data_IF_551083803484
#
_entry.id   IF_551083803484
#
_cell.length_a   1.000
_cell.length_b   1.000
_cell.length_c   1.000
_cell.angle_alpha   90.00
_cell.angle_beta   90.00
_cell.angle_gamma   90.00
#
_symmetry.space_group_name_H-M   'P 1'
#
loop_
_entity.id
_entity.type
_entity.pdbx_description
1 polymer ?
#
# COMPACT_ATOMS: atom_id res chain seq x y z
N UNK A 1 5.04 -28.41 1.25
CA UNK A 1 5.65 -27.82 -0.34
C UNK A 1 4.33 -26.66 0.11
N UNK A 2 4.60 -25.52 -0.31
CA UNK A 2 3.50 -24.69 -0.54
C UNK A 2 3.46 -24.27 -2.01
N UNK A 3 2.18 -24.85 -2.90
CA UNK A 3 2.28 -24.63 -4.58
C UNK A 3 1.26 -23.49 -4.94
N UNK A 4 0.49 -22.68 -3.97
CA UNK A 4 -0.36 -22.11 -4.41
C UNK A 4 -0.92 -20.91 -3.43
N UNK A 5 -1.03 -19.70 -4.36
CA UNK A 5 -1.94 -18.35 -3.20
C UNK A 5 -2.40 -19.21 -1.60
N UNK A 6 -2.83 -20.06 -2.27
CA UNK A 6 -4.37 -20.64 -0.80
C UNK A 6 -3.71 -21.06 -0.23
N UNK A 7 -2.29 -21.73 -0.51
CA UNK A 7 -1.43 -22.53 0.78
C UNK A 7 -0.76 -21.60 1.37
N UNK A 8 -0.21 -20.53 0.53
CA UNK A 8 0.85 -19.43 1.20
C UNK A 8 0.16 -18.91 2.37
N UNK A 9 -1.12 -18.04 1.82
CA UNK A 9 -2.04 -17.47 2.36
C UNK A 9 -2.58 -18.25 4.16
N UNK A 10 -2.72 -19.34 4.12
CA UNK A 10 -3.24 -20.19 5.18
C UNK A 10 -1.95 -20.43 5.81
N UNK A 11 -0.74 -20.29 5.36
CA UNK A 11 -0.07 -20.74 6.12
C UNK A 11 0.43 -19.85 6.88
N UNK A 12 0.86 -18.26 6.59
CA UNK A 12 0.71 -17.14 7.37
C UNK A 12 -0.10 -16.57 8.13
N UNK A 13 -1.49 -16.70 7.68
CA UNK A 13 -2.81 -16.68 8.51
C UNK A 13 -2.55 -17.63 10.08
N UNK A 14 -1.97 -18.78 9.84
CA UNK A 14 -1.25 -19.56 10.56
C UNK A 14 -0.96 -19.14 11.54
N UNK A 15 0.57 -19.18 11.31
CA UNK A 15 1.34 -18.16 11.77
C UNK A 15 1.45 -16.89 12.48
N UNK A 16 0.49 -16.33 11.74
CA UNK A 16 0.05 -14.93 12.65
C UNK A 16 -0.77 -14.71 13.67
N UNK A 17 -1.07 -15.78 14.21
CA UNK A 17 -1.92 -16.06 15.40
C UNK A 17 -2.88 -14.89 15.94
N UNK A 18 -3.20 -14.17 14.87
CA UNK A 18 -4.29 -13.13 15.62
C UNK A 18 -5.18 -12.90 14.21
N UNK A 19 -5.07 -13.82 13.74
CA UNK A 19 -6.81 -13.66 11.85
C UNK A 19 -6.60 -13.05 11.53
N UNK A 20 -7.97 -12.84 10.49
CA UNK A 20 -7.95 -12.13 9.13
C UNK A 20 -8.42 -10.39 10.14
N UNK A 21 -7.63 -9.38 9.44
CA UNK A 21 -8.43 -7.72 9.64
C UNK A 21 -8.85 -7.29 8.63
N UNK A 22 -8.75 -6.00 8.32
CA UNK A 22 -8.96 -5.26 7.21
C UNK A 22 -8.17 -4.41 7.10
N UNK A 23 -7.77 -3.05 5.96
CA UNK A 23 -7.32 -2.23 5.27
C UNK A 23 -7.35 -1.34 6.23
N UNK A 24 -8.71 -0.82 7.05
CA UNK A 24 -9.09 0.09 7.63
C UNK A 24 -8.58 -0.10 9.41
N UNK A 25 -7.94 -1.34 10.02
CA UNK A 25 -7.61 -1.82 11.01
C UNK A 25 -6.18 -2.18 11.22
N UNK A 26 -5.44 -2.05 10.06
CA UNK A 26 -3.76 -2.24 9.82
C UNK A 26 -3.48 -0.62 9.89
N UNK A 27 -4.28 0.28 10.04
CA UNK A 27 -3.27 1.28 9.95
C UNK A 27 -4.93 2.61 10.95
N UNK A 28 -3.72 2.81 11.77
CA UNK A 28 -4.65 3.63 13.21
C UNK A 28 -5.47 4.90 12.61
N UNK A 29 -4.66 5.80 11.44
CA UNK A 29 -5.27 6.87 10.81
C UNK A 29 -6.94 6.52 10.10
N UNK A 30 -6.78 5.17 9.93
CA UNK A 30 -8.04 4.79 9.25
C UNK A 30 -9.34 4.91 10.19
N UNK A 31 -9.16 4.76 11.48
CA UNK A 31 -9.98 5.04 12.74
C UNK A 31 -10.99 6.47 12.75
N UNK A 32 -12.35 6.08 12.18
CA UNK A 32 -13.11 7.41 12.02
C UNK A 32 -12.41 8.49 10.97
N UNK A 33 -11.66 7.76 9.96
CA UNK A 33 -11.44 8.43 9.17
C UNK A 33 -12.44 9.04 8.01
N UNK A 34 -12.92 10.85 8.00
CA UNK A 34 -14.18 11.42 7.92
C UNK A 34 -13.85 11.29 6.06
N UNK A 35 -13.25 10.84 5.22
CA UNK A 35 -13.27 10.82 3.89
C UNK A 35 -13.21 8.70 3.27
N UNK A 36 -13.56 8.04 4.01
CA UNK A 36 -13.60 6.86 3.80
C UNK A 36 -15.01 6.87 4.49
N UNK A 37 -16.26 7.06 3.62
CA UNK A 37 -17.93 6.38 2.96
C UNK A 37 -17.70 4.80 3.67
N UNK A 38 -16.85 4.22 3.43
CA UNK A 38 -17.16 2.98 3.53
C UNK A 38 -16.08 2.07 3.70
N UNK A 39 -16.51 0.81 5.29
CA UNK A 39 -15.48 0.02 5.86
C UNK A 39 -14.91 -0.91 4.66
N UNK A 40 -13.60 -1.14 4.44
CA UNK A 40 -13.02 -2.33 3.64
C UNK A 40 -12.99 -3.58 4.61
N UNK A 41 -14.35 -4.54 2.92
CA UNK A 41 -14.51 -5.86 3.80
C UNK A 41 -13.43 -6.77 3.34
N UNK A 42 -12.44 -6.32 2.87
CA UNK A 42 -11.28 -7.59 2.36
C UNK A 42 -10.69 -7.85 3.38
N UNK A 43 -10.68 -9.37 3.19
CA UNK A 43 -9.68 -9.94 4.44
C UNK A 43 -8.56 -9.65 3.99
N UNK A 44 -7.74 -9.04 4.98
CA UNK A 44 -5.85 -8.95 5.04
C UNK A 44 -5.45 -9.62 6.22
N UNK A 45 -4.57 -10.15 5.96
CA UNK A 45 -3.56 -10.55 7.49
C UNK A 45 -2.53 -9.23 7.84
N UNK A 46 -2.29 -9.08 9.06
CA UNK A 46 -1.19 -7.95 9.71
C UNK A 46 0.36 -8.28 9.08
N UNK A 47 0.64 -7.85 8.36
CA UNK A 47 2.38 -8.50 8.04
C UNK A 47 3.16 -7.86 9.17
N UNK A 48 2.90 -6.82 9.50
CA UNK A 48 3.50 -6.44 10.83
C UNK A 48 3.76 -7.14 11.95
N UNK A 49 2.77 -7.67 12.07
CA UNK A 49 2.75 -8.84 12.85
C UNK A 49 3.43 -9.67 13.31
N UNK A 50 3.47 -10.65 11.20
CA UNK A 50 4.16 -11.70 11.25
C UNK A 50 5.51 -11.39 11.52
N UNK A 51 6.33 -9.93 11.17
CA UNK A 51 7.98 -9.46 10.96
C UNK A 51 7.71 -9.39 12.79
N UNK A 52 6.98 -8.95 13.31
CA UNK A 52 7.31 -8.97 15.12
C UNK A 52 7.52 -10.38 15.66
N UNK A 53 6.75 -11.62 15.23
CA UNK A 53 7.08 -12.53 15.67
C UNK A 53 8.07 -13.16 14.91
N UNK A 54 8.78 -13.21 13.77
CA UNK A 54 9.97 -13.86 13.25
C UNK A 54 11.06 -12.99 14.09
N UNK A 55 10.74 -11.75 14.28
CA UNK A 55 11.69 -11.00 15.06
C UNK A 55 12.37 -11.79 16.38
N UNK A 56 11.02 -12.09 17.03
CA UNK A 56 10.81 -12.80 18.57
C UNK A 56 12.80 -13.08 19.07
N UNK A 57 13.01 -12.76 19.75
CA UNK A 57 14.63 -13.22 20.20
C UNK A 57 15.54 -13.72 19.41
N UNK A 58 15.43 -13.16 18.05
CA UNK A 58 16.90 -13.60 17.15
C UNK A 58 17.05 -12.26 16.30
N UNK A 59 16.05 -11.35 16.12
CA UNK A 59 17.08 -10.10 15.38
C UNK A 59 16.04 -9.18 15.68
N UNK A 60 16.54 -7.82 15.50
CA UNK A 60 15.82 -6.61 15.30
C UNK A 60 14.12 -6.70 14.08
N UNK A 61 13.52 -6.31 14.36
CA UNK A 61 12.19 -6.01 13.44
C UNK A 61 12.58 -5.28 12.00
N UNK A 62 12.82 -6.04 10.52
CA UNK A 62 12.63 -5.13 9.21
C UNK A 62 11.76 -4.56 8.93
N UNK A 63 11.70 -3.84 7.78
CA UNK A 63 10.54 -2.69 7.09
C UNK A 63 9.93 -4.10 6.65
N UNK A 64 8.32 -4.11 6.48
CA UNK A 64 7.87 -5.07 6.13
C UNK A 64 6.74 -4.09 5.28
N UNK A 65 5.74 -5.13 4.47
CA UNK A 65 4.53 -4.74 3.94
C UNK A 65 3.41 -4.78 5.33
N UNK A 66 2.42 -3.89 5.31
CA UNK A 66 1.36 -3.31 5.98
C UNK A 66 0.48 -4.56 6.55
N UNK A 67 0.68 -5.46 5.33
CA UNK A 67 -0.23 -6.20 4.92
C UNK A 67 -0.17 -7.25 4.05
N UNK A 68 -1.19 -8.55 3.97
CA UNK A 68 -0.84 -9.59 2.64
C UNK A 68 -2.57 -10.11 2.53
N UNK A 69 -2.77 -10.38 1.47
CA UNK A 69 -4.04 -10.98 1.03
C UNK A 69 -4.39 -11.28 -0.08
N UNK A 70 -5.27 -12.53 -0.30
CA UNK A 70 -5.63 -13.16 -1.67
C UNK A 70 -6.93 -12.25 -1.94
N UNK A 71 -7.19 -12.08 -3.61
CA UNK A 71 -8.10 -11.82 -4.76
C UNK A 71 -8.85 -12.13 -4.05
N UNK A 72 -9.97 -12.05 -4.91
CA UNK A 72 -11.78 -12.54 -4.90
C UNK A 72 -11.66 -13.67 -5.41
N UNK A 73 -10.96 -14.48 -6.43
CA UNK A 73 -10.09 -15.63 -6.78
C UNK A 73 -9.35 -16.06 -6.50
N UNK A 74 -8.43 -16.02 -5.55
CA UNK A 74 -7.63 -17.07 -4.77
C UNK A 74 -6.56 -17.17 -5.78
N UNK A 75 -6.27 -16.52 -6.72
CA UNK A 75 -5.64 -16.57 -8.14
C UNK A 75 -3.98 -15.65 -7.76
N UNK A 76 -4.12 -15.15 -6.80
CA UNK A 76 -3.60 -13.76 -6.99
C UNK A 76 -2.74 -13.48 -5.23
N UNK A 77 -1.68 -13.52 -4.62
CA UNK A 77 -1.11 -13.23 -3.73
C UNK A 77 -0.91 -11.82 -3.86
N UNK A 78 -1.32 -10.50 -2.54
CA UNK A 78 -0.88 -9.55 -2.85
C UNK A 78 -0.12 -9.14 -1.51
N UNK A 79 0.72 -8.24 -1.68
CA UNK A 79 1.27 -7.49 -0.89
C UNK A 79 0.29 -6.45 -0.66
N UNK A 80 0.16 -5.73 0.24
CA UNK A 80 -0.23 -4.34 0.74
C UNK A 80 0.22 -3.47 1.94
N UNK A 81 0.58 -2.19 1.11
CA UNK A 81 1.24 -1.07 1.99
C UNK A 81 0.42 -0.06 2.04
N UNK A 82 -0.08 0.60 2.65
CA UNK A 82 -0.36 1.70 3.04
C UNK A 82 0.04 2.80 3.98
N UNK A 83 -0.35 4.41 2.89
CA UNK A 83 0.09 4.96 2.78
C UNK A 83 -0.43 6.41 3.15
N UNK A 84 -0.72 7.36 4.71
CA UNK A 84 -1.81 7.93 4.64
C UNK A 84 -0.83 9.38 4.38
N UNK A 85 -1.54 10.70 3.66
CA UNK A 85 -1.00 11.71 3.67
C UNK A 85 -1.80 12.78 4.15
N UNK A 86 -3.11 12.35 4.69
CA UNK A 86 -4.28 13.43 5.07
C UNK A 86 -3.31 13.84 6.51
N UNK A 87 -2.85 13.76 7.80
CA UNK A 87 -2.06 14.17 8.23
C UNK A 87 -0.99 14.61 8.60
N UNK A 88 -0.33 14.33 7.77
CA UNK A 88 1.35 14.78 7.03
C UNK A 88 0.81 16.67 5.87
N UNK A 89 -0.19 16.04 4.63
CA UNK A 89 -0.96 17.53 4.31
C UNK A 89 -1.73 18.54 5.52
N UNK A 90 -2.15 17.81 6.58
CA UNK A 90 -3.18 18.72 7.60
C UNK A 90 -2.19 19.65 8.32
N UNK A 91 -0.69 18.96 8.57
CA UNK A 91 0.52 19.22 9.84
C UNK A 91 1.63 20.26 8.92
N UNK A 92 1.90 20.10 7.30
CA UNK A 92 2.86 20.40 6.85
C UNK A 92 2.59 21.25 5.58
N UNK A 93 0.97 21.54 5.40
CA UNK A 93 0.61 22.39 3.89
C UNK A 93 -0.26 23.52 4.33
N UNK A 94 0.11 24.30 4.12
CA UNK A 94 -0.42 25.69 4.47
C UNK A 94 -1.72 25.94 3.37
N UNK A 95 -1.65 25.62 1.85
CA UNK A 95 -2.04 26.00 0.97
C UNK A 95 -2.44 24.96 0.22
N UNK A 96 -3.55 24.21 0.22
CA UNK A 96 -3.73 22.83 -0.48
C UNK A 96 -4.06 22.57 -1.68
N UNK A 97 -4.14 24.15 -2.67
CA UNK A 97 -4.90 24.48 -3.41
C UNK A 97 -3.46 25.01 -5.15
N UNK A 98 -2.39 25.53 -3.81
CA UNK A 98 -1.39 25.63 -4.41
C UNK A 98 -0.10 25.65 -3.60
N UNK A 99 0.75 24.40 -3.72
CA UNK A 99 1.76 24.62 -3.43
C UNK A 99 3.06 25.33 -3.91
N UNK A 100 3.83 25.93 -2.88
CA UNK A 100 4.54 26.43 -2.80
C UNK A 100 6.16 25.51 -2.94
N UNK A 101 7.00 25.92 -3.47
CA UNK A 101 8.24 25.22 -4.18
C UNK A 101 8.63 24.76 -2.26
N UNK A 102 8.45 25.06 -1.27
CA UNK A 102 8.89 25.03 0.06
C UNK A 102 7.84 23.68 0.52
N UNK A 103 6.92 23.96 0.20
CA UNK A 103 5.79 22.75 0.39
C UNK A 103 5.94 21.62 -0.71
N UNK A 104 5.80 21.70 -1.53
CA UNK A 104 6.65 20.29 -2.68
C UNK A 104 7.71 19.67 -2.25
N UNK A 105 8.78 20.39 -1.78
CA UNK A 105 10.01 19.82 -1.26
C UNK A 105 10.14 19.29 -0.06
N UNK A 106 8.81 19.40 0.53
CA UNK A 106 8.72 18.93 2.10
C UNK A 106 7.86 17.21 1.35
N UNK A 107 6.85 17.35 0.48
CA UNK A 107 6.26 16.03 0.03
C UNK A 107 7.09 15.37 -0.55
N UNK A 108 7.76 16.01 -1.12
CA UNK A 108 9.20 15.09 -1.60
C UNK A 108 10.41 14.08 -0.61
N UNK A 109 10.09 14.91 0.18
CA UNK A 109 10.94 14.55 1.34
C UNK A 109 10.32 13.19 2.09
N UNK A 110 8.96 13.41 2.24
CA UNK A 110 7.89 12.67 2.94
C UNK A 110 8.17 11.43 2.05
N UNK A 111 7.51 11.64 0.64
CA UNK A 111 7.54 10.49 -0.11
C UNK A 111 9.13 9.79 -0.12
N UNK A 112 9.70 10.10 -0.15
CA UNK A 112 11.63 9.95 -0.15
C UNK A 112 11.84 9.08 1.15
N UNK A 113 11.16 9.04 2.08
CA UNK A 113 11.08 7.89 3.53
C UNK A 113 10.27 6.86 3.36
N UNK A 114 9.29 7.00 2.04
CA UNK A 114 8.53 5.58 1.65
C UNK A 114 9.57 4.48 0.77
N UNK A 115 10.37 3.25 2.07
CA UNK A 115 11.39 2.46 0.77
C UNK A 115 10.40 1.28 0.97
N UNK A 116 9.35 1.51 -0.21
CA UNK A 116 8.22 0.55 -1.10
C UNK A 116 9.03 -1.09 -1.36
N UNK A 117 10.08 -0.41 -2.31
CA UNK A 117 10.54 -1.95 -2.74
C UNK A 117 11.14 -2.38 -1.75
N UNK A 118 12.23 -1.88 -0.33
CA UNK A 118 13.02 -2.61 0.51
C UNK A 118 11.69 -3.60 1.24
N UNK A 119 10.91 -2.45 1.45
CA UNK A 119 9.47 -3.29 2.27
C UNK A 119 9.02 -4.40 1.57
N UNK A 120 8.67 -4.64 0.18
CA UNK A 120 8.42 -5.69 -0.56
C UNK A 120 9.63 -6.32 -0.73
N UNK A 121 10.90 -6.50 -0.71
CA UNK A 121 11.63 -7.13 -0.61
C UNK A 121 11.87 -8.09 0.34
N UNK A 122 11.68 -7.17 1.92
CA UNK A 122 11.90 -7.65 2.73
C UNK A 122 10.18 -9.17 3.18
N UNK A 123 9.63 -8.26 2.66
CA UNK A 123 7.81 -9.19 2.50
C UNK A 123 8.32 -10.60 2.28
N UNK A 124 9.36 -10.54 0.95
CA UNK A 124 9.27 -11.72 0.13
C UNK A 124 10.12 -12.97 1.06
N UNK A 125 11.58 -12.01 1.58
CA UNK A 125 11.88 -13.07 2.41
C UNK A 125 11.64 -13.37 3.77
N UNK A 126 10.68 -12.75 4.59
CA UNK A 126 9.96 -13.26 5.31
C UNK A 126 8.94 -14.50 5.02
N UNK A 127 8.35 -14.37 4.04
CA UNK A 127 7.41 -15.61 3.67
C UNK A 127 8.26 -16.82 3.21
N UNK A 128 9.33 -16.39 2.74
CA UNK A 128 10.19 -17.23 2.74
C UNK A 128 10.82 -17.77 3.43
N UNK A 129 11.17 -17.41 4.80
CA UNK A 129 11.64 -17.95 5.72
C UNK A 129 10.48 -18.77 6.47
N UNK A 130 9.22 -18.49 6.29
CA UNK A 130 7.68 -19.35 7.01
C UNK A 130 7.61 -20.45 6.38
N UNK A 131 8.06 -20.48 5.42
CA UNK A 131 8.00 -21.35 4.07
C UNK A 131 8.61 -22.31 4.41
N UNK A 132 9.79 -21.89 4.54
CA UNK A 132 10.99 -22.57 4.41
C UNK A 132 11.59 -23.27 2.83
N UNK A 133 10.67 -22.33 2.42
CA UNK A 133 10.97 -22.67 0.85
C UNK A 133 11.99 -20.67 0.52
N UNK A 134 12.83 -21.44 -0.60
CA UNK A 134 13.16 -20.31 -1.55
C UNK A 134 12.99 -20.19 -2.90
N UNK A 135 12.80 -19.00 -3.38
CA UNK A 135 12.15 -18.50 -4.84
C UNK A 135 11.04 -18.91 -5.20
N UNK A 136 10.35 -18.36 -4.00
CA UNK A 136 8.62 -19.11 -3.62
C UNK A 136 8.09 -17.90 -5.02
N UNK A 137 8.13 -16.91 -5.14
CA UNK A 137 7.45 -15.89 -5.69
C UNK A 137 7.34 -16.38 -7.59
N UNK A 138 8.51 -16.80 -8.18
CA UNK A 138 8.45 -16.73 -9.53
C UNK A 138 7.48 -17.93 -9.67
N UNK A 139 6.81 -18.45 -8.56
CA UNK A 139 5.81 -19.98 -9.02
C UNK A 139 4.55 -19.45 -8.06
N UNK A 140 4.52 -19.14 -7.87
CA UNK A 140 3.12 -18.22 -7.20
C UNK A 140 2.83 -16.67 -7.50
N UNK A 141 1.74 -16.46 -8.65
CA UNK A 141 1.13 -15.29 -8.82
C UNK A 141 0.99 -13.84 -7.86
N UNK A 142 1.60 -13.07 -7.99
CA UNK A 142 1.59 -11.90 -7.01
C UNK A 142 1.56 -10.21 -7.42
N UNK A 143 0.66 -9.79 -6.58
CA UNK A 143 1.17 -8.18 -6.78
C UNK A 143 1.52 -7.34 -5.88
N UNK A 144 2.02 -5.84 -6.19
CA UNK A 144 2.07 -4.96 -4.87
C UNK A 144 1.06 -4.25 -5.00
N UNK A 145 0.50 -3.87 -3.96
CA UNK A 145 -0.82 -2.71 -3.60
C UNK A 145 -0.12 -1.67 -3.01
N UNK A 146 -0.55 -0.57 -3.17
CA UNK A 146 -0.19 0.63 -2.51
C UNK A 146 -1.88 1.09 -2.12
N UNK A 147 -2.09 1.93 -1.10
CA UNK A 147 -3.04 2.13 -0.72
C UNK A 147 -2.81 3.54 -0.05
N UNK A 148 -3.76 4.48 -0.73
CA UNK A 148 -3.61 5.44 -0.41
C UNK A 148 -4.95 6.49 0.49
N UNK A 149 -4.64 7.38 1.17
CA UNK A 149 -6.00 7.97 1.58
C UNK A 149 -6.03 9.54 0.72
N UNK A 150 -5.63 9.42 -0.14
CA UNK A 150 -5.56 10.86 -0.83
C UNK A 150 -6.99 10.95 -1.45
N UNK A 151 -7.55 12.16 -0.74
CA UNK A 151 -8.59 12.46 -1.67
C UNK A 151 -9.28 12.78 -3.03
N UNK A 152 -9.68 11.60 -3.58
CA UNK A 152 -9.60 11.81 -5.06
C UNK A 152 -11.25 12.27 -5.31
N UNK A 153 -12.16 12.50 -4.34
CA UNK A 153 -13.14 12.85 -4.84
C UNK A 153 -12.92 14.70 -4.76
N UNK A 154 -11.50 15.36 -4.82
CA UNK A 154 -11.80 16.71 -5.90
C UNK A 154 -10.76 16.07 -7.07
N UNK A 155 -10.85 15.10 -7.68
CA UNK A 155 -10.17 14.44 -8.93
C UNK A 155 -11.48 14.47 -10.37
N UNK A 156 -12.55 14.45 -9.99
CA UNK A 156 -13.38 14.67 -11.71
C UNK A 156 -13.28 15.99 -11.93
N UNK A 157 -13.49 16.90 -11.36
CA UNK A 157 -13.12 18.34 -11.81
C UNK A 157 -11.25 18.29 -12.54
N UNK A 158 -10.81 17.44 -11.96
CA UNK A 158 -8.81 17.39 -12.34
C UNK A 158 -8.91 17.09 -13.03
N UNK A 159 -9.70 16.11 -13.91
CA UNK A 159 -9.28 15.97 -15.63
C UNK A 159 -8.96 17.01 -16.37
N UNK A 160 -10.33 17.80 -16.55
CA UNK A 160 -10.39 19.19 -16.95
C UNK A 160 -9.23 20.12 -16.47
N UNK A 161 -9.00 19.99 -15.25
CA UNK A 161 -8.28 21.33 -14.29
C UNK A 161 -6.70 20.58 -14.96
N UNK A 162 -6.08 19.25 -14.77
CA UNK A 162 -5.01 19.10 -15.26
C UNK A 162 -4.71 19.24 -16.34
N UNK A 163 -5.25 19.27 -16.74
CA UNK A 163 -5.32 19.61 -18.50
C UNK A 163 -4.99 21.01 -18.71
N UNK A 164 -5.52 21.79 -17.77
CA UNK A 164 -5.57 22.94 -17.62
C UNK A 164 -3.94 23.61 -16.72
N UNK A 165 -3.43 22.57 -15.92
CA UNK A 165 -2.93 22.89 -14.76
C UNK A 165 -1.44 22.62 -15.31
N UNK A 166 -1.29 21.43 -16.26
CA UNK A 166 -0.18 21.73 -17.14
C UNK A 166 0.48 23.12 -17.59
N UNK A 167 -0.45 24.12 -18.26
CA UNK A 167 -0.19 25.34 -18.49
C UNK A 167 -0.25 26.36 -17.34
N UNK A 168 -0.60 25.93 -16.10
CA UNK A 168 -0.59 26.83 -14.84
C UNK A 168 0.05 27.07 -13.78
N UNK A 169 1.13 25.60 -13.75
CA UNK A 169 2.13 25.08 -12.82
C UNK A 169 1.68 24.94 -11.33
N UNK A 170 0.13 24.83 -11.14
CA UNK A 170 -0.97 25.27 -9.89
C UNK A 170 -1.24 23.56 -9.90
N UNK A 171 -0.36 22.77 -9.26
CA UNK A 171 -1.03 21.12 -9.03
C UNK A 171 -1.78 21.58 -7.38
N UNK A 172 -2.71 20.98 -6.93
CA UNK A 172 -2.99 21.23 -5.74
C UNK A 172 -2.25 19.90 -4.74
N UNK A 173 -2.28 19.59 -3.41
CA UNK A 173 -1.66 19.03 -3.07
C UNK A 173 -1.95 17.43 -2.85
N UNK A 174 -2.99 17.32 -2.89
CA UNK A 174 -3.65 15.89 -3.38
C UNK A 174 -3.09 15.12 -4.68
N UNK A 175 -3.01 15.92 -5.77
CA UNK A 175 -2.54 15.65 -7.25
C UNK A 175 -1.25 15.30 -7.06
N UNK A 176 -0.24 16.37 -6.36
CA UNK A 176 0.88 16.11 -6.42
C UNK A 176 1.24 15.13 -5.24
N UNK A 177 0.52 14.53 -4.40
CA UNK A 177 1.25 13.44 -3.25
C UNK A 177 0.45 11.96 -4.48
N UNK A 178 -0.50 12.19 -5.00
CA UNK A 178 -0.76 11.51 -5.73
C UNK A 178 0.27 10.68 -7.03
N UNK A 179 0.62 11.72 -7.76
CA UNK A 179 1.62 12.06 -8.52
C UNK A 179 3.11 10.96 -7.98
N UNK A 180 3.38 11.78 -7.10
CA UNK A 180 4.69 11.22 -6.19
C UNK A 180 4.14 9.63 -5.70
N UNK A 181 3.12 9.07 -5.68
CA UNK A 181 3.02 7.96 -4.73
C UNK A 181 2.90 6.74 -6.09
N UNK A 182 2.60 6.98 -7.30
CA UNK A 182 2.42 6.98 -8.56
C UNK A 182 4.18 6.40 -9.28
N UNK A 183 4.77 7.37 -9.00
CA UNK A 183 6.04 7.27 -9.05
C UNK A 183 7.07 6.74 -8.72
N UNK A 184 6.75 6.51 -7.14
CA UNK A 184 7.08 5.64 -6.29
C UNK A 184 6.97 4.42 -6.71
N UNK A 185 5.57 3.85 -6.69
CA UNK A 185 5.58 2.59 -7.10
C UNK A 185 5.74 2.05 -8.17
N UNK A 186 5.95 2.69 -9.50
CA UNK A 186 6.76 2.74 -10.78
C UNK A 186 8.07 2.49 -10.13
N UNK A 187 9.08 3.14 -9.63
CA UNK A 187 10.40 2.92 -9.30
C UNK A 187 10.65 1.44 -8.40
N UNK A 188 9.35 1.12 -8.59
CA UNK A 188 9.49 -0.89 -7.76
C UNK A 188 9.89 -1.23 -8.89
N UNK A 189 10.77 -2.47 -8.08
CA UNK A 189 11.43 -3.71 -9.57
C UNK A 189 10.17 -4.01 -10.44
N UNK A 190 10.37 -4.57 -11.51
CA UNK A 190 9.62 -4.53 -12.76
C UNK A 190 8.58 -5.73 -13.11
N UNK A 191 8.98 -6.60 -12.51
CA UNK A 191 8.18 -7.89 -12.24
C UNK A 191 7.15 -8.51 -11.94
N UNK A 192 6.90 -7.21 -11.15
CA UNK A 192 5.76 -7.61 -9.97
C UNK A 192 4.51 -6.86 -10.54
N UNK A 193 2.96 -7.20 -10.80
CA UNK A 193 2.15 -6.55 -10.73
C UNK A 193 1.54 -5.68 -9.96
N UNK A 194 2.13 -4.17 -10.53
CA UNK A 194 1.90 -2.85 -9.16
C UNK A 194 0.04 -2.53 -9.53
N UNK A 195 -0.07 -2.27 -8.55
CA UNK A 195 -1.53 -2.06 -8.34
C UNK A 195 -1.75 -0.47 -7.14
N UNK A 196 -2.11 0.55 -7.61
CA UNK A 196 -2.80 1.85 -7.15
C UNK A 196 -4.20 1.82 -6.73
N UNK A 197 -4.42 2.14 -5.63
CA UNK A 197 -6.23 1.95 -4.87
C UNK A 197 -5.96 2.94 -3.91
N UNK A 198 -7.10 4.14 -3.86
CA UNK A 198 -7.41 4.96 -3.10
C UNK A 198 -8.07 3.71 -1.88
N UNK A 199 -8.13 4.41 -0.28
CA UNK A 199 -8.83 3.60 0.46
C UNK A 199 -10.27 3.55 -0.11
N UNK A 200 -10.98 3.91 -0.33
CA UNK A 200 -12.56 3.92 -0.81
C UNK A 200 -12.85 3.02 -1.84
N UNK A 201 -11.95 2.93 -2.56
CA UNK A 201 -12.04 2.01 -4.12
C UNK A 201 -11.18 0.70 -3.27
N UNK A 202 -10.57 0.17 -2.44
CA UNK A 202 -9.55 -0.37 -2.75
C UNK A 202 -10.36 -1.99 -2.75
N UNK A 203 -11.76 -2.68 -1.88
CA UNK A 203 -12.50 -3.47 -2.54
C UNK A 203 -13.04 -3.41 -3.70
N UNK A 204 -13.28 -2.35 -4.35
CA UNK A 204 -13.82 -2.79 -5.84
C UNK A 204 -12.29 -2.53 -6.68
N UNK A 205 -11.24 -2.29 -6.85
CA UNK A 205 -10.08 -2.54 -7.24
C UNK A 205 -9.25 -3.78 -6.96
N UNK A 206 -9.64 -3.92 -5.91
CA UNK A 206 -9.08 -5.70 -5.59
C UNK A 206 -9.29 -6.42 -5.88
N UNK A 207 -11.01 -6.43 -6.40
CA UNK A 207 -11.55 -7.43 -6.88
C UNK A 207 -11.34 -8.03 -8.26
N UNK A 208 -10.30 -6.50 -8.73
CA UNK A 208 -10.45 -6.47 -10.20
C UNK A 208 -8.84 -7.04 -10.70
N UNK A 209 -7.61 -7.47 -9.73
CA UNK A 209 -6.32 -7.82 -9.86
C UNK A 209 -6.73 -9.20 -10.50
N UNK A 210 -5.46 -9.11 -11.37
CA UNK A 210 -5.57 -10.44 -11.97
C UNK A 210 -3.65 -10.15 -12.60
N UNK A 211 -2.72 -11.34 -12.88
CA UNK A 211 -1.90 -10.94 -13.45
C UNK A 211 -1.47 -12.54 -14.18
#
# INVERSE_FOLDING_TARGET
MVGSVVELYNTLLSFSKQGETTICHLHKPCDGHPMCSTTSTTPVIDFDNIEKQLAQGHRSTLPSCDGVAMNNTKAVFCFVEIKGWDQFVAHNITNKDNLSKDEKAKVDQQAAKYNLKGKLEQSIKDCEEITGQTNLFPTIPYAYVIVTDVNSDVAPLDDFVANLSTLSETASVWTYCDDKMKALLDSVDLTVKKVYAHCKDFDSIFSQIRV
#
